data_IF_973566860894
#
_entry.id   IF_973566860894
#
_cell.length_a   1.000
_cell.length_b   1.000
_cell.length_c   1.000
_cell.angle_alpha   90.00
_cell.angle_beta   90.00
_cell.angle_gamma   90.00
#
_symmetry.space_group_name_H-M   'P 1'
#
loop_
_entity.id
_entity.type
_entity.pdbx_description
1 polymer ?
#
# COMPACT_ATOMS: atom_id res chain seq x y z
N UNK A 1 2.93 -5.57 -5.43
CA UNK A 1 2.66 -5.65 -6.79
C UNK A 1 1.23 -6.12 -7.03
N UNK A 2 0.95 -5.74 -5.81
CA UNK A 2 -1.21 -5.86 -5.63
C UNK A 2 -1.52 -5.14 -6.82
N UNK A 3 -3.34 -4.91 -6.86
CA UNK A 3 -3.75 -4.61 -7.84
C UNK A 3 -4.24 -2.96 -6.97
N UNK A 4 -4.39 -2.85 -6.26
CA UNK A 4 -4.75 -1.36 -6.02
C UNK A 4 -3.91 -1.07 -5.43
N UNK A 5 -2.20 -1.05 -4.89
CA UNK A 5 -0.98 -0.33 -5.19
C UNK A 5 -0.60 -0.06 -6.66
N UNK A 6 -0.98 -0.95 -7.16
CA UNK A 6 -0.78 -0.10 -9.07
C UNK A 6 -1.85 0.31 -9.49
N UNK A 7 -2.74 0.32 -9.32
CA UNK A 7 -3.91 1.05 -9.55
C UNK A 7 -3.34 2.84 -8.96
N UNK A 8 -3.32 2.77 -7.60
CA UNK A 8 -2.39 4.16 -7.14
C UNK A 8 -1.38 4.79 -7.65
N UNK A 9 0.01 4.16 -7.82
CA UNK A 9 0.32 4.07 -9.00
C UNK A 9 -0.23 5.05 -10.48
N UNK A 10 -0.53 3.92 -10.89
CA UNK A 10 -1.24 4.22 -12.52
C UNK A 10 -1.96 5.82 -12.26
N UNK A 11 -3.09 6.17 -11.26
CA UNK A 11 -3.43 7.33 -11.03
C UNK A 11 -2.46 8.20 -10.73
N UNK A 12 -0.84 8.16 -9.80
CA UNK A 12 -0.17 9.69 -9.61
C UNK A 12 0.37 9.58 -11.16
N UNK A 13 0.74 8.54 -11.81
CA UNK A 13 1.47 8.83 -13.13
C UNK A 13 0.57 9.72 -13.89
N UNK A 14 -0.56 9.75 -14.08
CA UNK A 14 -1.57 10.74 -14.80
C UNK A 14 -1.66 12.48 -14.00
N UNK A 15 -1.53 12.25 -12.50
CA UNK A 15 -1.60 13.26 -11.83
C UNK A 15 -0.34 14.33 -12.03
N UNK A 16 0.47 13.59 -11.57
CA UNK A 16 2.14 14.03 -12.12
C UNK A 16 2.22 14.70 -13.00
N UNK A 17 1.77 14.09 -14.46
CA UNK A 17 1.61 14.26 -15.66
C UNK A 17 1.13 15.66 -15.94
N UNK A 18 -0.15 15.81 -15.36
CA UNK A 18 -1.12 16.96 -15.44
C UNK A 18 -0.69 18.42 -14.69
N UNK A 19 -0.10 17.96 -12.95
CA UNK A 19 0.18 19.28 -12.47
C UNK A 19 1.46 18.83 -11.92
N UNK A 20 2.26 18.55 -12.62
CA UNK A 20 4.51 18.54 -12.13
C UNK A 20 4.25 17.79 -10.72
N UNK A 21 5.20 18.24 -10.43
CA UNK A 21 5.87 17.51 -8.97
C UNK A 21 6.54 16.61 -9.47
N UNK A 22 7.35 15.87 -8.15
CA UNK A 22 8.14 14.79 -8.00
C UNK A 22 7.12 13.70 -7.32
N UNK A 23 7.67 12.66 -7.97
CA UNK A 23 6.61 11.24 -7.06
C UNK A 23 7.68 9.86 -7.70
N UNK A 24 8.02 9.28 -6.25
CA UNK A 24 8.47 7.98 -6.69
C UNK A 24 7.53 6.81 -5.85
N UNK A 25 7.38 5.50 -6.72
CA UNK A 25 6.85 4.55 -6.05
C UNK A 25 7.94 3.81 -5.03
N UNK A 26 7.22 3.15 -4.05
CA UNK A 26 8.23 2.53 -3.25
C UNK A 26 7.14 1.30 -3.29
N UNK A 27 8.41 -0.11 -3.31
CA UNK A 27 8.03 -1.30 -2.75
C UNK A 27 8.88 -1.77 -1.73
N UNK A 28 7.99 -1.96 -0.38
CA UNK A 28 8.87 -2.93 0.49
C UNK A 28 9.09 -4.68 0.40
N UNK A 29 9.88 -5.13 -0.01
CA UNK A 29 10.21 -6.57 -0.04
C UNK A 29 10.86 -6.91 1.07
N UNK A 30 9.91 -7.43 1.58
CA UNK A 30 9.94 -8.59 2.91
C UNK A 30 10.86 -9.94 2.99
N UNK A 31 10.78 -10.16 1.59
CA UNK A 31 11.67 -11.61 1.69
C UNK A 31 10.73 -13.26 2.68
N UNK A 32 9.56 -12.54 2.55
CA UNK A 32 8.82 -13.73 3.68
C UNK A 32 8.26 -14.48 2.40
N UNK A 33 8.43 -14.45 1.04
CA UNK A 33 8.04 -15.40 -0.10
C UNK A 33 8.94 -15.68 -1.02
N UNK A 34 9.17 -17.05 -1.87
CA UNK A 34 10.45 -17.21 -2.85
C UNK A 34 9.78 -15.98 -4.43
N UNK A 35 8.50 -15.44 -4.18
CA UNK A 35 8.22 -14.99 -5.52
C UNK A 35 8.51 -13.16 -5.22
N UNK A 36 8.64 -12.66 -3.71
CA UNK A 36 8.60 -11.56 -3.50
C UNK A 36 9.63 -10.67 -4.19
N UNK A 37 10.94 -11.26 -5.00
CA UNK A 37 11.59 -10.53 -5.60
C UNK A 37 11.55 -10.50 -6.86
N UNK A 38 10.67 -11.35 -7.77
CA UNK A 38 10.39 -11.42 -9.36
C UNK A 38 8.36 -10.48 -9.35
N UNK A 39 7.66 -10.22 -8.46
CA UNK A 39 6.44 -9.14 -8.07
C UNK A 39 7.63 -7.98 -8.05
N UNK A 40 8.53 -7.83 -6.87
CA UNK A 40 9.24 -6.39 -6.96
C UNK A 40 10.19 -6.08 -8.12
N UNK A 41 10.75 -6.94 -9.07
CA UNK A 41 11.22 -6.77 -10.18
C UNK A 41 10.00 -6.49 -11.83
N UNK A 42 8.79 -7.25 -11.82
CA UNK A 42 7.63 -7.27 -12.46
C UNK A 42 7.60 -5.94 -12.34
N UNK A 43 7.07 -5.08 -10.45
CA UNK A 43 6.73 -3.74 -10.65
C UNK A 43 7.96 -2.56 -11.14
N UNK A 44 9.36 -2.99 -10.84
CA UNK A 44 10.44 -2.32 -10.95
C UNK A 44 10.04 -1.86 -12.99
N UNK A 45 10.19 -3.06 -13.62
CA UNK A 45 10.09 -3.01 -15.05
C UNK A 45 8.86 -2.00 -15.51
N UNK A 46 7.75 -1.95 -14.70
CA UNK A 46 6.41 -1.43 -15.04
C UNK A 46 6.73 0.44 -14.76
N UNK A 47 7.46 0.17 -13.53
CA UNK A 47 7.43 2.03 -13.50
C UNK A 47 8.52 2.70 -14.36
N UNK A 48 9.17 1.76 -14.38
CA UNK A 48 10.74 2.66 -15.81
C UNK A 48 9.46 2.47 -17.05
N UNK A 49 8.81 1.87 -17.25
CA UNK A 49 7.92 1.94 -18.61
C UNK A 49 7.05 3.59 -18.41
N UNK A 50 7.17 3.67 -17.27
CA UNK A 50 5.96 4.87 -17.24
C UNK A 50 6.49 6.14 -17.00
N UNK A 51 7.78 5.78 -16.79
CA UNK A 51 9.00 6.96 -16.78
C UNK A 51 8.54 7.26 -14.88
N UNK A 52 8.67 6.58 -14.21
CA UNK A 52 8.21 6.65 -12.34
C UNK A 52 9.59 6.24 -11.53
N UNK A 53 9.97 7.52 -11.21
CA UNK A 53 11.09 6.85 -10.38
C UNK A 53 10.45 5.73 -9.19
N UNK A 54 11.41 4.37 -8.75
CA UNK A 54 11.09 3.53 -8.22
C UNK A 54 12.36 3.05 -7.13
N UNK A 55 11.71 2.56 -6.15
CA UNK A 55 12.85 1.84 -5.29
C UNK A 55 12.45 0.78 -4.75
N UNK A 56 13.16 -0.22 -4.27
CA UNK A 56 12.69 -1.00 -3.52
C UNK A 56 13.46 -0.95 -2.33
N UNK A 57 12.73 -1.39 -1.50
CA UNK A 57 13.03 -1.23 0.11
C UNK A 57 13.04 -2.86 0.88
N UNK A 58 14.35 -3.48 0.89
CA UNK A 58 14.23 -4.61 1.77
C UNK A 58 13.85 -4.84 3.27
N UNK A 59 13.03 -5.48 4.02
CA UNK A 59 13.07 -5.62 5.28
C UNK A 59 13.43 -6.88 5.27
N UNK A 60 14.33 -8.01 6.34
CA UNK A 60 14.71 -9.01 6.63
C UNK A 60 14.21 -9.05 8.11
N UNK A 61 13.24 -9.97 8.53
CA UNK A 61 12.63 -10.56 9.49
C UNK A 61 13.95 -10.90 10.46
N UNK A 62 14.10 -10.13 11.77
CA UNK A 62 14.65 -11.14 12.66
C UNK A 62 14.71 -11.81 12.72
N UNK A 63 15.13 -13.34 13.65
CA UNK A 63 14.67 -14.06 14.22
C UNK A 63 14.33 -14.48 15.76
N UNK A 64 12.69 -14.75 15.43
CA UNK A 64 12.16 -14.03 16.61
C UNK A 64 10.77 -14.70 16.73
N UNK A 65 9.85 -15.56 17.24
CA UNK A 65 8.76 -16.36 17.62
C UNK A 65 7.64 -15.41 17.79
N UNK A 66 6.64 -14.86 16.71
CA UNK A 66 5.57 -14.40 17.05
C UNK A 66 4.98 -12.92 16.59
N UNK A 67 3.64 -12.94 16.06
CA UNK A 67 3.55 -11.28 15.46
C UNK A 67 4.17 -10.68 14.18
N UNK A 68 4.57 -11.57 13.32
CA UNK A 68 5.68 -11.37 12.34
C UNK A 68 4.97 -10.26 11.37
N UNK A 69 3.61 -10.81 11.62
CA UNK A 69 2.79 -9.49 10.55
C UNK A 69 2.83 -8.01 10.98
N UNK A 70 2.62 -7.54 12.20
CA UNK A 70 2.43 -6.42 13.02
C UNK A 70 3.73 -6.25 12.67
N UNK A 71 5.04 -6.56 12.70
CA UNK A 71 6.36 -6.33 12.65
C UNK A 71 6.63 -5.81 11.27
N UNK A 72 6.54 -6.69 10.49
CA UNK A 72 6.34 -6.65 8.95
C UNK A 72 5.88 -5.01 9.16
N UNK A 73 4.60 -4.90 9.04
CA UNK A 73 3.47 -4.28 9.27
C UNK A 73 4.30 -2.79 9.29
N UNK A 74 4.41 -2.90 10.49
CA UNK A 74 5.55 -1.72 11.53
C UNK A 74 7.14 -1.16 10.17
N UNK A 75 7.41 -2.74 10.01
CA UNK A 75 9.01 -2.07 9.64
C UNK A 75 9.17 -2.03 8.20
N UNK A 76 7.89 -2.04 7.27
CA UNK A 76 7.24 -1.14 6.19
C UNK A 76 7.01 -0.22 6.20
N UNK A 77 6.34 0.79 7.68
CA UNK A 77 6.03 2.10 7.42
C UNK A 77 7.14 2.41 7.64
N UNK A 78 7.94 2.30 8.51
CA UNK A 78 9.13 2.70 9.06
C UNK A 78 9.89 3.17 7.75
N UNK A 79 10.47 2.04 7.24
CA UNK A 79 11.29 2.21 6.09
C UNK A 79 10.69 3.37 5.07
N UNK A 80 9.44 3.42 4.55
CA UNK A 80 9.16 3.80 3.25
C UNK A 80 9.07 5.66 4.43
N UNK A 81 8.90 5.60 5.39
CA UNK A 81 8.84 6.88 6.30
C UNK A 81 10.53 7.67 6.46
N UNK A 82 11.22 6.93 6.32
CA UNK A 82 12.66 7.11 6.57
C UNK A 82 13.78 7.86 5.18
N UNK A 83 12.72 6.61 4.01
CA UNK A 83 13.10 6.92 3.03
C UNK A 83 12.48 8.18 2.37
N UNK A 84 11.29 8.75 2.74
CA UNK A 84 10.48 9.88 2.34
C UNK A 84 11.56 11.22 2.65
N UNK A 85 11.76 11.27 4.24
CA UNK A 85 12.33 12.07 5.28
C UNK A 85 13.82 12.17 4.62
N UNK A 86 14.59 10.91 4.33
CA UNK A 86 16.16 11.29 3.61
C UNK A 86 15.55 11.84 2.12
N UNK A 87 14.93 11.92 1.44
CA UNK A 87 14.54 11.98 -0.19
C UNK A 87 13.52 13.69 -0.13
N UNK A 88 13.66 14.61 0.65
CA UNK A 88 12.92 15.38 0.90
C UNK A 88 11.08 15.01 0.96
N UNK A 89 10.13 13.98 0.97
CA UNK A 89 9.03 14.08 0.44
C UNK A 89 8.14 13.82 1.95
N UNK A 90 7.34 14.74 1.83
CA UNK A 90 6.34 15.43 3.02
C UNK A 90 5.59 13.64 3.07
N UNK A 91 4.61 13.45 1.85
CA UNK A 91 3.30 12.74 1.55
C UNK A 91 3.63 11.52 1.37
N UNK A 92 3.16 10.69 2.20
CA UNK A 92 3.34 8.47 1.73
C UNK A 92 2.26 8.66 1.60
N UNK A 93 1.72 8.36 -0.10
CA UNK A 93 0.41 7.80 -0.32
C UNK A 93 0.04 6.18 -0.05
N UNK A 94 -0.69 5.77 0.44
CA UNK A 94 -1.14 4.41 0.56
C UNK A 94 -2.72 3.91 -0.39
N UNK A 95 -2.74 2.67 -0.71
CA UNK A 95 -3.72 2.50 -1.67
C UNK A 95 -4.95 1.54 -0.47
N UNK A 96 -5.26 2.23 0.79
CA UNK A 96 -6.30 1.65 1.12
C UNK A 96 -7.93 2.50 0.45
N UNK A 97 -8.52 1.79 0.35
CA UNK A 97 -9.84 1.60 -0.39
C UNK A 97 -11.39 1.66 0.72
N UNK A 98 -12.26 1.57 0.03
CA UNK A 98 -13.40 1.03 0.94
C UNK A 98 -13.51 -0.11 1.61
N UNK A 99 -13.04 -1.47 1.41
CA UNK A 99 -13.46 -2.32 1.82
C UNK A 99 -12.36 -2.38 3.25
N UNK A 100 -10.94 -1.80 3.22
CA UNK A 100 -9.94 -1.85 3.82
C UNK A 100 -11.03 -1.27 5.31
N UNK A 101 -11.46 0.48 4.54
CA UNK A 101 -12.17 0.92 6.29
C UNK A 101 -13.50 -0.01 6.24
N UNK A 102 -14.17 -0.82 5.86
CA UNK A 102 -15.25 -1.53 6.33
C UNK A 102 -14.46 -2.44 7.71
N UNK A 103 -13.35 -3.02 6.82
CA UNK A 103 -12.90 -4.24 7.95
C UNK A 103 -12.09 -3.45 8.94
N UNK A 104 -11.78 -2.56 8.66
CA UNK A 104 -11.10 -1.51 10.34
C UNK A 104 -12.04 -0.90 11.02
N UNK A 105 -13.51 -0.74 10.64
CA UNK A 105 -14.32 -0.47 11.75
C UNK A 105 -14.90 -1.64 12.06
N UNK A 106 -14.99 -2.93 11.57
CA UNK A 106 -15.30 -4.23 11.95
C UNK A 106 -14.28 -4.81 13.28
N UNK A 107 -13.27 -4.66 12.72
CA UNK A 107 -12.32 -5.08 13.97
C UNK A 107 -12.12 -4.15 15.12
N UNK A 108 -12.95 -2.88 14.92
CA UNK A 108 -12.81 -1.88 16.28
C UNK A 108 -13.71 -2.46 17.21
N UNK A 109 -15.07 -2.19 16.22
CA UNK A 109 -16.29 -2.82 16.81
C UNK A 109 -16.17 -3.74 18.00
N UNK A 110 -15.38 -4.84 17.41
CA UNK A 110 -15.26 -6.39 17.68
C UNK A 110 -14.09 -6.33 19.27
N UNK A 111 -13.05 -5.08 18.83
CA UNK A 111 -12.42 -5.02 20.38
C UNK A 111 -13.71 -4.08 21.24
N UNK A 112 -14.59 -3.76 21.09
CA UNK A 112 -15.30 -2.89 22.18
C UNK A 112 -15.03 -1.96 22.18
N UNK A 113 -14.16 -1.05 20.77
CA UNK A 113 -14.37 0.44 20.72
C UNK A 113 -15.33 1.10 21.24
N UNK A 114 -15.51 2.36 22.04
CA UNK A 114 -16.31 3.44 22.41
C UNK A 114 -16.63 3.92 20.89
N UNK A 115 -17.42 4.91 20.78
CA UNK A 115 -18.05 5.35 19.32
C UNK A 115 -16.70 6.53 18.80
N UNK A 116 -16.23 7.22 19.64
CA UNK A 116 -14.76 7.75 19.23
C UNK A 116 -13.74 6.77 18.49
N UNK A 117 -13.77 5.77 19.13
CA UNK A 117 -13.11 4.46 18.79
C UNK A 117 -13.38 3.71 17.36
N UNK A 118 -14.68 3.99 17.32
CA UNK A 118 -15.34 3.28 15.68
C UNK A 118 -14.65 4.32 14.38
N UNK A 119 -14.39 5.10 14.25
CA UNK A 119 -14.66 6.15 13.26
C UNK A 119 -13.32 5.38 12.36
N UNK A 120 -13.47 4.92 11.17
CA UNK A 120 -12.37 4.32 10.46
C UNK A 120 -10.85 4.86 10.12
N UNK A 121 -10.23 4.39 9.06
CA UNK A 121 -9.20 5.57 8.90
C UNK A 121 -9.01 6.54 8.18
N UNK A 122 -8.52 7.60 8.73
CA UNK A 122 -8.45 8.96 8.01
C UNK A 122 -7.99 9.08 6.79
N UNK A 123 -8.40 10.21 5.85
CA UNK A 123 -7.81 10.00 4.80
C UNK A 123 -6.59 10.52 4.81
N UNK A 124 -5.84 11.64 5.88
CA UNK A 124 -4.62 11.57 6.05
C UNK A 124 -4.39 11.57 7.88
N UNK A 125 -3.34 11.05 7.87
CA UNK A 125 -2.74 11.12 9.10
C UNK A 125 -1.07 11.59 9.32
N UNK A 126 -1.40 12.22 10.50
CA UNK A 126 0.43 12.40 10.81
C UNK A 126 1.24 11.26 11.13
N UNK A 127 2.91 10.94 10.89
CA UNK A 127 3.22 10.21 11.06
C UNK A 127 4.98 10.52 11.35
N UNK A 128 5.35 11.07 12.45
CA UNK A 128 6.71 11.89 12.65
C UNK A 128 6.64 12.67 11.67
N UNK A 129 7.55 13.48 10.48
CA UNK A 129 7.89 13.87 9.64
C UNK A 129 7.26 13.45 8.52
N UNK A 130 6.60 13.33 8.52
CA UNK A 130 5.86 13.04 7.27
C UNK A 130 4.51 12.50 7.44
N UNK A 131 3.21 12.79 6.24
CA UNK A 131 1.72 12.47 6.44
C UNK A 131 1.78 11.49 5.39
N UNK A 132 1.09 10.81 6.39
CA UNK A 132 0.68 9.42 5.29
C UNK A 132 -1.01 9.91 4.83
N UNK A 133 -1.46 9.32 3.35
CA UNK A 133 -2.31 9.84 2.54
C UNK A 133 -2.93 8.69 2.09
N UNK A 134 -4.35 8.66 1.89
CA UNK A 134 -4.70 7.60 1.55
C UNK A 134 -6.13 8.04 0.45
N UNK A 135 -5.62 8.17 -1.03
CA UNK A 135 -6.26 8.84 -2.10
C UNK A 135 -7.80 8.08 -2.68
N UNK A 136 -7.82 6.50 -1.84
CA UNK A 136 -8.49 5.65 -2.51
C UNK A 136 -9.25 5.57 -1.71
N UNK A 137 -9.47 5.74 -0.87
CA UNK A 137 -10.64 5.64 0.85
C UNK A 137 -11.61 5.07 0.53
N UNK A 138 -12.69 5.94 -0.95
CA UNK A 138 -14.16 5.97 -1.04
C UNK A 138 -14.33 5.18 -2.33
N UNK A 139 -12.65 4.83 -3.08
CA UNK A 139 -12.98 3.82 -3.93
C UNK A 139 -13.28 2.15 -3.81
N UNK A 140 -13.88 1.40 -4.90
CA UNK A 140 -14.24 0.28 -4.69
C UNK A 140 -13.17 -0.69 -5.15
N UNK A 141 -12.99 -1.79 -4.76
CA UNK A 141 -11.45 -2.55 -5.31
C UNK A 141 -12.39 -2.72 -6.83
N UNK A 142 -12.94 -3.20 -6.68
CA UNK A 142 -13.48 -3.79 -8.56
C UNK A 142 -13.46 -2.33 -9.68
N UNK A 143 -13.52 -1.42 -9.16
CA UNK A 143 -13.21 -0.35 -10.16
C UNK A 143 -11.72 -0.29 -10.10
N UNK A 144 -10.54 0.01 -9.13
CA UNK A 144 -9.70 -0.30 -9.39
C UNK A 144 -8.94 -1.30 -10.30
N UNK A 145 -9.50 -2.37 -10.42
CA UNK A 145 -9.05 -3.24 -11.01
C UNK A 145 -9.88 -3.48 -12.62
N UNK A 146 -11.00 -2.71 -12.10
CA UNK A 146 -11.21 -2.48 -13.94
C UNK A 146 -10.40 -1.72 -14.06
N UNK A 147 -9.86 0.27 -13.97
CA UNK A 147 -9.11 0.70 -14.25
C UNK A 147 -7.97 0.34 -15.35
N UNK A 148 -7.14 -0.92 -14.03
CA UNK A 148 -5.72 -1.57 -14.44
C UNK A 148 -6.58 -2.46 -15.85
N UNK A 149 -7.16 -3.37 -15.85
CA UNK A 149 -7.68 -4.29 -16.93
C UNK A 149 -7.74 -3.64 -18.57
N UNK A 150 -8.62 -2.08 -17.80
CA UNK A 150 -8.70 -0.91 -19.40
C UNK A 150 -7.76 -0.60 -19.80
N UNK A 151 -6.72 -0.52 -19.18
CA UNK A 151 -5.53 -0.16 -19.27
C UNK A 151 -4.02 -0.95 -19.99
N UNK A 152 -4.64 -2.80 -19.73
CA UNK A 152 -3.85 -3.47 -19.98
C UNK A 152 -2.94 -3.82 -18.73
N UNK A 153 -3.01 -3.25 -17.64
CA UNK A 153 -2.13 -3.13 -16.61
C UNK A 153 -2.08 -5.14 -15.83
N UNK A 154 -1.17 -5.99 -15.88
CA UNK A 154 -1.00 -7.31 -15.51
C UNK A 154 -0.70 -6.67 -13.79
N UNK A 155 -1.11 -7.29 -12.48
CA UNK A 155 -0.78 -7.57 -11.68
C UNK A 155 -0.58 -8.73 -10.65
N UNK A 156 0.56 -8.77 -9.63
CA UNK A 156 0.47 -10.08 -8.81
C UNK A 156 -1.04 -10.60 -7.98
N UNK A 157 -1.67 -11.61 -8.17
CA UNK A 157 -2.79 -11.72 -7.49
C UNK A 157 -1.88 -12.41 -5.88
N UNK A 158 -2.62 -11.73 -5.19
CA UNK A 158 -2.45 -12.04 -3.65
C UNK A 158 -3.42 -13.67 -3.09
N UNK A 159 -2.48 -14.80 -3.24
CA UNK A 159 -3.04 -15.12 -3.02
C UNK A 159 -3.91 -15.92 -1.54
N UNK A 160 -3.52 -14.55 -0.81
CA UNK A 160 -3.98 -14.74 0.58
C UNK A 160 -5.41 -13.77 0.82
N UNK A 161 -5.77 -12.88 -0.29
CA UNK A 161 -6.83 -12.31 -0.60
C UNK A 161 -8.17 -13.26 -1.29
N UNK A 162 -8.26 -14.88 -1.47
CA UNK A 162 -9.06 -15.31 -1.55
C UNK A 162 -9.64 -16.21 -0.66
N UNK A 163 -9.19 -16.27 0.83
CA UNK A 163 -9.50 -17.05 2.14
C UNK A 163 -11.02 -16.12 2.50
N UNK A 164 -11.97 -16.64 2.25
CA UNK A 164 -13.12 -16.19 2.68
C UNK A 164 -13.58 -16.37 4.17
N UNK A 165 -12.33 -17.23 5.17
CA UNK A 165 -12.16 -17.79 6.32
C UNK A 165 -12.87 -16.54 7.59
N UNK A 166 -13.17 -15.82 7.19
CA UNK A 166 -14.04 -14.47 8.70
C UNK A 166 -15.81 -15.18 9.01
N UNK A 167 -16.04 -16.13 8.26
CA UNK A 167 -17.47 -16.07 8.68
C UNK A 167 -17.01 -17.70 9.45
N UNK A 168 -16.79 -18.11 10.10
CA UNK A 168 -16.94 -19.22 11.19
C UNK A 168 -17.05 -19.03 13.20
#
# INVERSE_FOLDING_TARGET
GGADSLALAFLLKDFQKQNGGRAAVLTVNHHLRPEADAEAAMVASLMKKWGIEHHVLNWFPEEGNGGIEEKAREARYRLMEDWCVKNGFYYLLTAHHQQDQAETFLMRLQRGSGVDGLSAMAEMTPRGKICVVRPLLEAEPAALRRLLRENGIVWAEDASNGCDDFLR
#
